data_IF_341388019862
#
_entry.id   IF_341388019862
#
_cell.length_a   1.000
_cell.length_b   1.000
_cell.length_c   1.000
_cell.angle_alpha   90.00
_cell.angle_beta   90.00
_cell.angle_gamma   90.00
#
_symmetry.space_group_name_H-M   'P 1'
#
loop_
_entity.id
_entity.type
_entity.pdbx_description
1 polymer ?
#
# COMPACT_ATOMS: atom_id res chain seq x y z
N UNK A 1 7.02 28.75 -8.74
CA UNK A 1 6.75 27.77 -7.47
C UNK A 1 5.99 27.79 -6.47
N UNK A 2 4.78 27.30 -7.42
CA UNK A 2 3.39 26.72 -6.64
C UNK A 2 2.60 26.33 -7.22
N UNK A 3 3.16 24.72 -7.95
CA UNK A 3 2.61 23.81 -8.28
C UNK A 3 2.97 22.46 -7.68
N UNK A 4 4.38 22.48 -7.37
CA UNK A 4 4.71 21.44 -6.67
C UNK A 4 3.67 20.62 -5.05
N UNK A 5 3.30 21.68 -4.63
CA UNK A 5 2.33 21.12 -3.10
C UNK A 5 1.23 20.65 -3.45
N UNK A 6 0.45 20.69 -4.53
CA UNK A 6 -0.51 19.94 -5.12
C UNK A 6 -0.29 18.04 -5.84
N UNK A 7 1.10 17.63 -5.79
CA UNK A 7 1.18 16.75 -5.99
C UNK A 7 2.25 15.70 -5.09
N UNK A 8 2.18 16.51 -3.91
CA UNK A 8 3.00 15.24 -2.57
C UNK A 8 2.54 14.59 -2.17
N UNK A 9 0.82 14.30 -2.77
CA UNK A 9 0.37 13.07 -2.56
C UNK A 9 -0.33 12.49 -4.04
N UNK A 10 0.12 11.41 -4.54
CA UNK A 10 -0.07 10.79 -5.76
C UNK A 10 -0.96 9.82 -5.95
N UNK A 11 -1.30 8.59 -5.04
CA UNK A 11 -1.97 7.49 -4.66
C UNK A 11 -3.17 8.10 -4.61
N UNK A 12 -4.13 7.63 -5.38
CA UNK A 12 -5.83 7.85 -5.18
C UNK A 12 -6.62 6.56 -4.97
N UNK A 13 -5.99 5.62 -5.21
CA UNK A 13 -6.53 3.66 -4.72
C UNK A 13 -5.36 2.87 -4.91
N UNK A 14 -5.45 1.84 -3.90
CA UNK A 14 -4.39 0.68 -3.63
C UNK A 14 -4.89 -0.78 -2.67
N UNK A 15 -4.13 -1.44 -3.41
CA UNK A 15 -4.64 -2.70 -2.91
C UNK A 15 -3.15 -3.35 -2.44
N UNK A 16 -3.66 -4.22 -1.32
CA UNK A 16 -2.23 -4.85 -0.64
C UNK A 16 -3.01 -6.32 -0.64
N UNK A 17 -1.94 -7.75 -1.14
CA UNK A 17 -2.48 -8.80 -1.27
C UNK A 17 -1.55 -9.51 -0.54
N UNK A 18 -1.42 -11.01 0.24
CA UNK A 18 -0.60 -11.78 0.30
C UNK A 18 -0.54 -12.89 -0.83
N UNK A 19 0.57 -14.00 -0.60
CA UNK A 19 -0.24 -14.74 -1.96
C UNK A 19 0.19 -16.32 -0.79
N UNK A 20 -0.83 -17.25 -1.11
CA UNK A 20 -0.93 -18.29 -0.41
C UNK A 20 -1.83 -19.22 -0.90
N UNK A 21 -0.89 -20.62 -0.93
CA UNK A 21 -1.46 -21.67 -2.06
C UNK A 21 -1.14 -21.59 -3.39
N UNK A 22 0.19 -20.58 -3.79
CA UNK A 22 -0.10 -20.01 -4.69
C UNK A 22 -0.85 -18.89 -6.02
N UNK A 23 -1.82 -18.93 -4.57
CA UNK A 23 -2.67 -17.60 -5.40
C UNK A 23 -2.68 -16.08 -4.49
N UNK A 24 -3.19 -15.51 -4.97
CA UNK A 24 -3.22 -14.15 -4.42
C UNK A 24 -4.52 -14.13 -3.76
N UNK A 25 -4.41 -13.45 -2.80
CA UNK A 25 -5.26 -12.98 -1.37
C UNK A 25 -5.35 -11.84 -1.06
N UNK A 26 -6.68 -11.24 -1.24
CA UNK A 26 -6.78 -9.50 -0.51
C UNK A 26 -6.12 -9.76 1.04
N UNK A 27 -5.79 -8.30 1.17
CA UNK A 27 -5.41 -7.94 2.84
C UNK A 27 -6.17 -7.08 2.71
N UNK A 28 -6.20 -5.87 2.54
CA UNK A 28 -6.89 -4.57 2.08
C UNK A 28 -6.67 -3.68 1.14
N UNK A 29 -7.97 -3.13 0.59
CA UNK A 29 -7.59 -1.58 -0.37
C UNK A 29 -7.41 -0.63 0.42
N UNK A 30 -7.47 0.57 -0.16
CA UNK A 30 -7.51 1.84 0.58
C UNK A 30 -7.35 3.35 -1.05
N UNK A 31 -7.05 3.83 -0.27
CA UNK A 31 -6.87 5.05 -1.13
C UNK A 31 -5.86 6.04 -0.93
N UNK A 32 -5.65 7.47 -0.20
CA UNK A 32 -4.73 8.19 0.02
C UNK A 32 -3.41 7.11 1.43
N UNK A 33 -2.48 7.31 0.82
CA UNK A 33 -1.08 7.07 1.61
C UNK A 33 -0.53 8.24 2.00
N UNK A 34 -0.16 9.26 1.66
CA UNK A 34 0.34 10.80 2.11
C UNK A 34 1.37 10.48 2.43
N UNK A 35 2.14 11.01 3.77
CA UNK A 35 3.30 10.81 4.39
C UNK A 35 3.73 9.82 4.61
N UNK A 36 2.51 8.86 5.27
CA UNK A 36 2.48 7.05 5.85
C UNK A 36 1.13 7.08 6.20
N UNK A 37 1.03 5.67 5.87
CA UNK A 37 -0.02 4.41 6.05
C UNK A 37 0.09 3.42 7.09
N UNK A 38 -0.47 2.94 7.50
CA UNK A 38 -0.78 2.04 8.63
C UNK A 38 -2.01 1.08 8.38
N UNK A 39 -1.59 -0.25 7.31
CA UNK A 39 -2.67 -0.72 7.64
C UNK A 39 -3.09 -2.32 8.18
N UNK A 40 -3.99 -2.58 9.48
CA UNK A 40 -4.03 -3.43 9.75
C UNK A 40 -4.97 -4.31 9.54
N UNK A 41 -4.46 -5.27 9.79
CA UNK A 41 -5.14 -6.82 9.41
C UNK A 41 -5.11 -7.80 9.88
N UNK A 42 -5.49 -8.92 9.89
CA UNK A 42 -5.35 -10.13 10.87
C UNK A 42 -4.41 -10.96 10.09
N UNK A 43 -3.46 -11.26 11.17
CA UNK A 43 -2.30 -12.08 10.82
C UNK A 43 -2.70 -13.32 9.97
N UNK A 44 -1.59 -12.89 9.20
CA UNK A 44 -1.29 -14.05 7.83
C UNK A 44 -0.38 -14.67 7.54
N UNK A 45 0.33 -15.66 7.49
CA UNK A 45 1.64 -15.93 6.92
C UNK A 45 1.88 -16.02 5.60
N UNK A 46 2.67 -15.55 5.30
CA UNK A 46 2.80 -15.50 3.72
C UNK A 46 4.74 -15.32 3.66
N UNK A 47 4.99 -15.75 2.67
CA UNK A 47 6.55 -14.99 1.78
C UNK A 47 6.57 -14.03 0.78
N UNK A 48 5.51 -13.52 0.21
CA UNK A 48 5.18 -12.64 -0.34
C UNK A 48 4.14 -11.83 -0.39
N UNK A 49 4.23 -10.38 -0.04
CA UNK A 49 2.97 -9.29 -0.34
C UNK A 49 3.42 -8.50 -1.80
N UNK A 50 2.12 -8.17 -2.04
CA UNK A 50 2.10 -7.47 -3.38
C UNK A 50 1.39 -5.96 -3.12
N UNK A 51 1.93 -5.21 -3.65
CA UNK A 51 1.74 -3.83 -3.52
C UNK A 51 0.91 -3.52 -4.65
N UNK A 52 -0.40 -2.85 -4.97
CA UNK A 52 -0.51 -2.55 -6.26
C UNK A 52 -1.37 -1.13 -6.28
N UNK A 53 -0.39 -0.02 -6.94
CA UNK A 53 -1.60 0.90 -7.40
C UNK A 53 -1.84 0.91 -8.44
N UNK A 54 -3.29 1.21 -8.00
CA UNK A 54 -4.40 0.95 -9.10
C UNK A 54 -4.86 2.03 -9.57
N UNK A 55 -4.99 3.67 -9.00
CA UNK A 55 -5.19 4.60 -9.24
C UNK A 55 -4.09 5.74 -8.80
N UNK A 56 -3.58 6.53 -9.64
CA UNK A 56 -2.67 8.14 -9.28
C UNK A 56 -3.20 8.75 -10.01
N UNK A 57 -2.53 10.23 -9.51
CA UNK A 57 -2.69 11.45 -10.07
C UNK A 57 -1.59 11.86 -10.96
N UNK A 58 -0.25 10.67 -10.95
CA UNK A 58 0.96 11.33 -11.79
C UNK A 58 1.63 9.66 -11.16
N UNK A 59 2.93 9.67 -12.08
CA UNK A 59 3.50 8.34 -11.29
C UNK A 59 4.22 8.61 -10.37
N UNK A 60 3.79 7.86 -8.82
CA UNK A 60 3.28 7.30 -7.81
C UNK A 60 5.20 7.10 -7.46
N UNK A 61 5.49 7.80 -6.31
CA UNK A 61 6.89 7.26 -5.33
C UNK A 61 6.58 7.00 -3.97
N UNK A 62 7.04 5.83 -4.43
CA UNK A 62 6.96 5.38 -2.25
C UNK A 62 8.49 5.33 -2.01
N UNK A 63 8.75 5.74 -0.92
CA UNK A 63 9.66 5.22 -0.22
C UNK A 63 10.21 4.96 0.74
N UNK A 64 9.53 4.37 1.30
CA UNK A 64 9.50 2.77 2.12
C UNK A 64 7.96 1.89 1.96
N UNK A 65 8.13 0.39 1.89
CA UNK A 65 7.63 -0.41 2.48
C UNK A 65 7.81 -1.41 3.56
N UNK A 66 6.77 -1.44 4.53
CA UNK A 66 7.30 -2.28 5.88
C UNK A 66 6.51 -3.00 6.40
N UNK A 67 7.08 -4.19 6.60
CA UNK A 67 6.05 -4.94 6.92
C UNK A 67 6.62 -5.44 8.62
N UNK A 68 5.33 -5.33 9.41
CA UNK A 68 5.65 -5.96 10.92
C UNK A 68 4.99 -6.95 11.19
N UNK A 69 5.41 -7.73 11.96
CA UNK A 69 4.19 -8.62 13.17
C UNK A 69 3.98 -7.52 14.36
N UNK A 70 2.61 -7.48 14.55
CA UNK A 70 2.04 -7.17 15.31
C UNK A 70 1.80 -7.99 16.30
N UNK A 71 1.90 -7.36 17.47
CA UNK A 71 2.25 -8.15 18.92
C UNK A 71 0.35 -7.59 19.55
N UNK A 72 -0.10 -8.93 19.28
CA UNK A 72 -1.51 -8.62 19.91
C UNK A 72 -1.37 -9.34 21.19
#
# INVERSE_FOLDING_TARGET
MLAEHRYGQRVERYELEYREDGAWKPICRGTVIGRKRICKFPAVRSRYIRFTILESRWCPNISAIEVYRGVD
#
